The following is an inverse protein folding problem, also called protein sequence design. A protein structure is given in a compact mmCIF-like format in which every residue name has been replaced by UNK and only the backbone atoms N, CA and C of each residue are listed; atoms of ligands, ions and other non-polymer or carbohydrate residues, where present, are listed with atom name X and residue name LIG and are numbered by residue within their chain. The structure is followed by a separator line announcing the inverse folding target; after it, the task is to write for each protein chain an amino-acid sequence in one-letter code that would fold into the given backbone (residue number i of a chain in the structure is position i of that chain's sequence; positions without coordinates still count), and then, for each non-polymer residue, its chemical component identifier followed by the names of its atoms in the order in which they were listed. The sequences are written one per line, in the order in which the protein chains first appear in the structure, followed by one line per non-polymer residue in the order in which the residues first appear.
data_IF_596198372345
#
_entry.id   IF_596198372345
#
_cell.length_a   1.000
_cell.length_b   1.000
_cell.length_c   1.000
_cell.angle_alpha   90.00
_cell.angle_beta   90.00
_cell.angle_gamma   90.00
#
_symmetry.space_group_name_H-M   'P 1'
#
loop_
_entity.id
_entity.type
_entity.pdbx_description
1 polymer ?
#
# COMPACT_ATOMS: atom_id res chain seq x y z
N UNK A 1 -17.75 -0.44 -2.12
CA UNK A 1 -16.67 -0.11 -2.65
C UNK A 1 -16.27 0.77 -1.12
N UNK A 2 -15.19 0.49 -0.32
CA UNK A 2 -14.84 1.20 0.81
C UNK A 2 -13.49 2.24 0.65
N UNK A 3 -13.92 3.75 1.12
CA UNK A 3 -12.90 4.63 1.04
C UNK A 3 -11.86 4.35 1.32
N UNK A 4 -10.35 4.88 0.62
CA UNK A 4 -9.11 4.57 0.56
C UNK A 4 -8.58 5.93 1.19
N UNK A 5 -8.34 6.12 2.51
CA UNK A 5 -7.29 7.19 3.55
C UNK A 5 -6.24 6.51 3.19
N UNK A 6 -5.16 7.39 3.14
CA UNK A 6 -3.43 7.23 2.95
C UNK A 6 -2.77 8.20 4.39
N UNK A 7 -2.22 7.23 5.08
CA UNK A 7 -1.17 7.92 6.15
C UNK A 7 -0.13 8.59 5.55
N UNK A 8 0.20 9.81 6.05
CA UNK A 8 1.30 10.43 5.37
C UNK A 8 2.39 10.07 4.98
N UNK A 9 3.35 9.21 5.92
CA UNK A 9 3.74 7.92 5.60
C UNK A 9 3.68 7.15 4.28
N UNK A 10 2.61 6.85 4.65
CA UNK A 10 2.21 5.96 2.85
C UNK A 10 2.90 6.65 1.57
N UNK A 11 2.07 7.61 1.45
CA UNK A 11 2.33 8.64 0.76
C UNK A 11 4.19 9.06 0.40
N UNK A 12 4.66 9.04 1.19
CA UNK A 12 5.88 9.37 1.42
C UNK A 12 6.92 8.05 0.74
N UNK A 13 6.42 6.96 1.40
CA UNK A 13 6.54 5.77 0.75
C UNK A 13 6.49 5.37 -0.78
N UNK A 14 5.35 5.96 -1.23
CA UNK A 14 4.88 5.69 -2.86
C UNK A 14 6.01 7.23 -3.44
N UNK A 15 5.99 7.72 -2.89
CA UNK A 15 6.81 8.87 -3.54
C UNK A 15 8.15 8.62 -4.03
N UNK A 16 8.80 7.88 -2.83
CA UNK A 16 10.17 7.44 -2.62
C UNK A 16 10.29 6.79 -3.79
N UNK A 17 9.35 5.57 -4.06
CA UNK A 17 9.58 4.37 -4.81
C UNK A 17 9.67 4.78 -6.20
N UNK A 18 8.30 6.05 -6.33
CA UNK A 18 8.30 6.55 -7.78
C UNK A 18 9.71 7.20 -8.59
N UNK A 19 10.60 8.00 -7.37
CA UNK A 19 11.64 8.63 -7.47
C UNK A 19 12.49 7.67 -8.02
N UNK A 20 12.93 6.61 -6.99
CA UNK A 20 13.42 5.48 -7.14
C UNK A 20 13.72 5.15 -8.90
N UNK A 21 12.17 4.74 -9.43
CA UNK A 21 11.68 4.15 -10.62
C UNK A 21 12.16 5.44 -12.15
N UNK A 22 11.88 6.24 -11.03
CA UNK A 22 12.69 7.19 -12.37
C UNK A 22 13.74 7.52 -12.50
N UNK A 23 14.60 7.15 -11.90
CA UNK A 23 16.34 7.43 -12.35
C UNK A 23 16.55 6.12 -13.23
N UNK A 24 15.51 5.10 -13.24
CA UNK A 24 15.66 3.99 -13.94
C UNK A 24 15.38 4.23 -15.63
N UNK A 25 14.17 4.51 -15.36
CA UNK A 25 13.31 4.71 -16.60
C UNK A 25 11.95 5.44 -16.48
N UNK A 26 11.19 6.59 -17.09
CA UNK A 26 9.64 6.76 -17.17
C UNK A 26 8.88 5.58 -17.60
N UNK A 27 8.87 4.88 -18.49
CA UNK A 27 8.24 3.26 -18.47
C UNK A 27 8.10 2.82 -17.22
N UNK A 28 9.02 2.60 -16.86
CA UNK A 28 9.18 1.73 -15.35
C UNK A 28 8.52 2.25 -14.18
N UNK A 29 8.49 3.58 -13.96
CA UNK A 29 7.76 4.84 -13.54
C UNK A 29 5.98 4.26 -13.28
N UNK A 30 5.68 4.53 -14.98
CA UNK A 30 4.54 4.49 -15.11
C UNK A 30 3.69 3.19 -14.79
N UNK A 31 4.95 2.07 -15.30
CA UNK A 31 4.35 0.97 -14.73
C UNK A 31 4.41 0.61 -13.34
N UNK A 32 4.87 1.58 -12.17
CA UNK A 32 4.78 1.02 -10.55
C UNK A 32 3.63 1.90 -10.09
N UNK A 33 3.45 2.96 -10.96
CA UNK A 33 2.40 3.66 -10.48
C UNK A 33 0.73 3.48 -10.88
N UNK A 34 0.77 2.99 -12.30
CA UNK A 34 -0.04 1.69 -12.66
C UNK A 34 -0.77 1.03 -11.63
N UNK A 35 0.51 0.06 -11.31
CA UNK A 35 0.31 -1.13 -10.17
C UNK A 35 -0.29 -0.73 -9.06
N UNK A 36 0.43 0.16 -8.26
CA UNK A 36 -0.15 0.87 -7.02
C UNK A 36 -1.53 1.08 -7.06
N UNK A 37 -2.51 1.77 -8.16
CA UNK A 37 -3.42 2.24 -8.36
C UNK A 37 -4.27 1.37 -8.58
N UNK A 38 -3.91 0.34 -9.05
CA UNK A 38 -4.78 -0.88 -9.09
C UNK A 38 -5.07 -1.77 -8.08
N UNK A 39 -3.65 -2.18 -7.51
CA UNK A 39 -3.29 -2.44 -5.84
C UNK A 39 -5.03 -1.46 -5.35
N UNK A 40 -4.67 -0.60 -5.32
CA UNK A 40 -5.55 -0.06 -4.16
C UNK A 40 -6.96 0.32 -4.32
N UNK A 41 -7.29 0.56 -5.67
CA UNK A 41 -8.21 -0.27 -6.37
C UNK A 41 -8.59 -1.47 -5.71
N UNK A 42 -8.18 -2.54 -5.70
CA UNK A 42 -8.52 -3.92 -5.29
C UNK A 42 -8.87 -3.78 -3.90
N UNK A 43 -8.02 -2.66 -3.38
CA UNK A 43 -8.32 -2.78 -1.72
C UNK A 43 -9.74 -2.28 -1.59
N UNK A 44 -9.73 -1.39 -2.30
CA UNK A 44 -11.63 -0.79 -2.21
C UNK A 44 -12.26 -1.26 -2.59
N UNK A 45 -12.31 -1.99 -3.89
CA UNK A 45 -13.34 -2.99 -3.98
C UNK A 45 -13.69 -3.95 -3.07
N UNK A 46 -12.90 -4.38 -2.68
CA UNK A 46 -12.92 -6.06 -1.42
C UNK A 46 -12.21 -5.61 0.04
N UNK A 47 -11.98 -4.86 0.87
CA UNK A 47 -11.16 -4.35 1.59
C UNK A 47 -11.12 -5.94 2.82
N UNK A 48 -12.16 -6.61 2.52
CA UNK A 48 -11.98 -8.41 3.94
C UNK A 48 -11.67 -9.35 3.10
N UNK A 49 -11.06 -9.34 1.79
CA UNK A 49 -10.37 -10.50 1.00
C UNK A 49 -9.25 -10.97 1.66
N UNK A 50 -8.70 -10.16 1.56
CA UNK A 50 -7.50 -10.47 1.71
C UNK A 50 -7.15 -10.92 3.39
N UNK A 51 -6.33 -12.00 4.07
CA UNK A 51 -6.46 -12.46 5.13
C UNK A 51 -5.79 -11.71 6.23
N UNK A 52 -6.71 -11.54 7.06
CA UNK A 52 -5.59 -10.47 8.60
C UNK A 52 -4.74 -11.05 8.90
N UNK A 53 -3.40 -10.02 9.35
CA UNK A 53 -2.37 -10.80 9.15
C UNK A 53 -2.26 -10.03 11.29
N UNK A 54 -0.88 -9.61 11.30
CA UNK A 54 -0.92 -9.44 12.96
C UNK A 54 -1.76 -7.44 12.95
N UNK A 55 -2.34 -7.39 14.43
CA UNK A 55 -3.37 -6.62 14.86
C UNK A 55 -4.18 -5.77 13.88
N UNK A 56 -4.82 -7.25 13.36
CA UNK A 56 -5.80 -6.59 12.41
C UNK A 56 -6.13 -6.10 10.99
N UNK A 57 -3.88 -5.72 10.62
CA UNK A 57 -3.50 -5.10 9.33
C UNK A 57 -4.16 -6.41 8.12
N UNK A 58 -3.80 -6.14 6.76
CA UNK A 58 -3.91 -6.82 5.58
C UNK A 58 -3.03 -6.03 4.60
N UNK A 59 -2.37 -7.36 3.97
CA UNK A 59 -1.73 -6.53 2.79
C UNK A 59 -1.86 -7.10 1.60
N UNK A 60 -1.75 -6.04 0.24
CA UNK A 60 -1.89 -6.77 -1.04
C UNK A 60 -0.10 -6.60 -1.26
N UNK A 61 0.01 -7.57 -2.17
CA UNK A 61 1.04 -7.50 -3.01
C UNK A 61 0.96 -7.01 -4.33
N UNK A 62 2.15 -5.99 -4.81
CA UNK A 62 1.67 -5.63 -6.00
C UNK A 62 2.46 -6.93 -6.87
N UNK A 63 1.49 -7.57 -7.81
CA UNK A 63 2.46 -8.89 -8.57
C UNK A 63 3.30 -8.36 -9.02
N UNK A 64 4.45 -7.31 -9.70
CA UNK A 64 5.37 -6.67 -10.56
C UNK A 64 6.62 -6.51 -9.95
N UNK A 65 6.10 -5.59 -8.54
CA UNK A 65 6.78 -5.13 -7.99
C UNK A 65 7.13 -5.44 -6.75
N UNK A 66 8.12 -5.62 -6.12
CA UNK A 66 8.47 -5.84 -4.54
C UNK A 66 7.96 -5.13 -3.60
N UNK A 67 6.19 -4.76 -3.78
CA UNK A 67 6.08 -3.85 -2.38
C UNK A 67 4.70 -4.61 -2.03
N UNK A 68 4.68 -3.90 -0.53
CA UNK A 68 3.66 -4.68 -0.31
C UNK A 68 2.78 -3.42 0.12
N UNK A 69 1.22 -3.37 0.09
CA UNK A 69 0.32 -2.14 0.21
C UNK A 69 0.04 -2.61 1.73
N UNK A 70 0.01 -1.84 2.71
CA UNK A 70 -0.20 -2.09 4.15
C UNK A 70 -1.56 -1.51 4.52
N UNK A 71 -2.73 -1.72 5.40
CA UNK A 71 -4.12 -1.10 5.27
C UNK A 71 -4.33 -1.58 6.41
N UNK A 72 -5.38 -1.09 7.51
CA UNK A 72 -6.75 -1.57 7.91
C UNK A 72 -7.63 -1.23 7.83
N UNK A 73 -8.37 -1.85 8.18
CA UNK A 73 -10.15 -1.14 8.07
C UNK A 73 -10.43 0.08 9.23
N UNK A 74 -10.28 1.02 9.12
CA UNK A 74 -10.40 1.71 10.15
C UNK A 74 -11.48 2.31 10.96
N UNK A 75 -12.98 2.44 9.75
CA UNK A 75 -14.28 2.40 9.63
C UNK A 75 -14.89 1.57 9.23
N UNK A 76 -16.11 0.97 8.95
CA UNK A 76 -17.54 0.74 8.47
C UNK A 76 -17.29 1.20 7.12
N UNK A 77 -16.86 0.73 6.24
CA UNK A 77 -16.38 1.33 4.58
C UNK A 77 -15.08 2.30 4.60
N UNK A 78 -14.15 2.33 5.21
CA UNK A 78 -12.86 3.03 5.63
C UNK A 78 -11.78 2.21 5.28
N UNK A 79 -11.04 2.11 4.56
CA UNK A 79 -9.55 1.40 4.54
C UNK A 79 -8.09 2.82 4.76
N UNK A 80 -7.92 2.21 5.69
CA UNK A 80 -6.58 3.44 6.40
C UNK A 80 -5.18 2.94 5.30
N UNK A 81 -4.52 2.93 4.34
CA UNK A 81 -3.40 2.59 3.69
C UNK A 81 -1.75 3.07 4.75
N UNK A 82 -1.61 2.25 5.33
CA UNK A 82 -0.55 2.58 6.47
C UNK A 82 0.83 2.88 6.38
N UNK A 83 0.70 1.80 4.60
CA UNK A 83 2.79 1.53 4.30
C UNK A 83 2.25 1.43 2.65
N UNK A 84 3.14 1.90 2.16
CA UNK A 84 3.76 1.29 0.75
C UNK A 84 4.93 0.53 0.99
N UNK A 85 5.01 -0.57 1.32
CA UNK A 85 6.03 -1.38 1.94
C UNK A 85 7.02 -1.96 0.84
N UNK A 86 8.14 -1.70 0.47
CA UNK A 86 9.21 -2.48 -0.35
C UNK A 86 9.35 -3.96 0.63
N UNK A 87 9.70 -4.92 0.16
CA UNK A 87 9.70 -6.16 0.56
C UNK A 87 11.17 -6.49 1.67
N UNK A 88 12.07 -5.43 1.16
CA UNK A 88 13.48 -6.03 2.02
C UNK A 88 13.55 -4.85 2.80
N UNK A 89 11.73 -4.71 3.92
CA UNK A 89 12.27 -3.32 4.64
C UNK A 89 11.57 -4.70 6.07
N UNK A 90 11.78 -4.51 7.40
CA UNK A 90 11.30 -5.42 8.48
C UNK A 90 9.78 -5.02 8.57
N UNK A 91 9.04 -5.72 8.09
CA UNK A 91 8.09 -6.14 8.52
C UNK A 91 7.05 -5.55 9.92
N UNK A 92 6.18 -4.44 10.15
CA UNK A 92 5.89 -4.24 11.79
C UNK A 92 6.09 -2.79 11.93
N UNK A 93 6.73 -2.16 10.90
CA UNK A 93 7.21 -0.28 11.69
C UNK A 93 6.20 0.45 11.26
N UNK A 94 5.20 0.80 10.80
CA UNK A 94 3.63 0.63 10.43
C UNK A 94 2.66 1.01 11.66
N UNK A 95 2.77 -0.17 13.04
CA UNK A 95 2.12 -0.57 13.78
C UNK A 95 2.46 0.96 15.27
N UNK A 96 2.99 1.95 14.63
CA UNK A 96 3.19 3.34 15.64
C UNK A 96 2.26 4.42 14.63
N UNK A 97 1.62 3.44 13.44
CA UNK A 97 0.85 4.19 12.66
C UNK A 97 -0.61 3.86 12.81
N UNK A 98 -1.23 2.96 13.99
CA UNK A 98 -2.18 2.30 13.67
C UNK A 98 -2.95 3.48 14.46
N UNK A 99 -4.42 3.60 14.63
CA UNK A 99 -5.18 4.73 15.31
C UNK A 99 -5.50 4.13 16.62
#
# INVERSE_FOLDING_TARGET
MAEIEFHPRAIEEARHARRRYALVSQRLTARFMNELDAGVAAIGASPTQFSPHQHGTRYYRLPNFPYLLVYFESAPNTVLLLAVMHTNRRPGYWRRRLP
#
